data_IF_573684298631
#
_entry.id   IF_573684298631
#
_cell.length_a   1.000
_cell.length_b   1.000
_cell.length_c   1.000
_cell.angle_alpha   90.00
_cell.angle_beta   90.00
_cell.angle_gamma   90.00
#
_symmetry.space_group_name_H-M   'P 1'
#
loop_
_entity.id
_entity.type
_entity.pdbx_description
1 polymer ?
#
# COMPACT_ATOMS: atom_id res chain seq x y z
N UNK A 1 16.27 38.45 23.06
CA UNK A 1 15.86 37.19 23.72
C UNK A 1 15.57 36.09 22.55
N UNK A 2 15.94 35.58 23.17
CA UNK A 2 17.07 33.47 22.83
C UNK A 2 15.70 32.87 22.66
N UNK A 3 15.53 32.01 21.81
CA UNK A 3 15.10 30.84 21.53
C UNK A 3 13.35 31.05 21.14
N UNK A 4 12.63 30.54 19.97
CA UNK A 4 12.71 29.03 19.24
C UNK A 4 12.69 29.00 18.29
N UNK A 5 13.75 28.26 17.65
CA UNK A 5 14.09 27.36 16.79
C UNK A 5 12.86 26.06 16.45
N UNK A 6 11.76 26.50 16.36
CA UNK A 6 11.10 24.84 16.40
C UNK A 6 11.36 23.87 15.45
N UNK A 7 12.33 23.12 15.64
CA UNK A 7 12.63 21.98 14.89
C UNK A 7 11.37 21.35 14.64
N UNK A 8 10.98 21.34 13.42
CA UNK A 8 10.21 19.92 13.19
C UNK A 8 10.33 18.80 13.19
N UNK A 9 11.70 18.51 13.99
CA UNK A 9 11.99 17.07 13.84
C UNK A 9 11.44 16.14 14.97
N UNK A 10 9.99 16.30 15.43
CA UNK A 10 9.65 15.68 16.27
C UNK A 10 8.23 15.59 16.50
N UNK A 11 7.36 15.71 14.79
CA UNK A 11 5.85 15.43 14.62
C UNK A 11 5.62 14.84 13.62
N UNK A 12 5.94 13.27 13.36
CA UNK A 12 5.89 12.34 12.95
C UNK A 12 6.53 11.50 13.83
N UNK A 13 6.05 11.20 15.02
CA UNK A 13 6.08 9.86 15.40
C UNK A 13 4.88 9.10 14.28
N UNK A 14 5.40 8.10 13.72
CA UNK A 14 4.40 7.38 13.08
C UNK A 14 3.41 7.04 13.56
N UNK A 15 2.00 7.32 13.68
CA UNK A 15 0.58 6.94 13.67
C UNK A 15 1.09 5.08 13.45
N UNK A 16 0.49 4.44 14.34
CA UNK A 16 0.88 2.81 14.81
C UNK A 16 0.12 2.09 13.42
N UNK A 17 -0.78 3.22 12.97
CA UNK A 17 -1.50 2.96 11.52
C UNK A 17 -0.68 3.19 10.36
N UNK A 18 -0.08 4.02 10.22
CA UNK A 18 1.23 4.46 9.29
C UNK A 18 2.44 3.87 9.07
N UNK A 19 2.59 3.00 10.74
CA UNK A 19 4.09 2.04 10.75
C UNK A 19 3.27 0.49 9.97
N UNK A 20 1.96 0.36 10.38
CA UNK A 20 1.77 -0.53 9.85
C UNK A 20 1.17 -0.66 8.46
N UNK A 21 1.02 0.71 7.67
CA UNK A 21 0.48 0.12 6.47
C UNK A 21 2.14 0.37 5.38
N UNK A 22 3.40 0.87 5.42
CA UNK A 22 4.13 0.95 5.06
C UNK A 22 5.23 -0.78 5.28
N UNK A 23 4.89 -1.16 6.43
CA UNK A 23 4.98 -2.65 7.36
C UNK A 23 4.73 -3.47 6.51
N UNK A 24 3.37 -3.36 6.07
CA UNK A 24 2.52 -4.69 5.09
C UNK A 24 2.86 -4.10 4.01
N UNK A 25 2.97 -3.10 3.14
CA UNK A 25 3.42 -3.20 1.76
C UNK A 25 4.97 -3.90 1.61
N UNK A 26 5.93 -3.57 2.73
CA UNK A 26 7.40 -3.82 2.38
C UNK A 26 7.35 -5.72 2.72
N UNK A 27 6.24 -6.06 3.47
CA UNK A 27 6.11 -7.50 3.68
C UNK A 27 5.77 -8.04 2.69
N UNK A 28 4.48 -7.82 1.60
CA UNK A 28 4.19 -7.84 0.56
C UNK A 28 5.39 -8.14 -0.73
N UNK A 29 5.79 -7.09 -0.63
CA UNK A 29 7.26 -7.17 -1.67
C UNK A 29 8.10 -8.18 -1.11
N UNK A 30 8.13 -8.22 -0.36
CA UNK A 30 9.33 -9.70 -0.04
C UNK A 30 9.00 -10.78 -0.05
N UNK A 31 7.34 -10.69 0.21
CA UNK A 31 7.10 -12.00 -0.26
C UNK A 31 6.58 -12.40 -1.93
N UNK A 32 6.26 -12.06 -2.85
CA UNK A 32 6.21 -11.39 -3.62
C UNK A 32 7.97 -11.89 -4.07
N UNK A 33 9.17 -11.57 -3.51
CA UNK A 33 10.49 -11.92 -4.41
C UNK A 33 10.61 -13.57 -3.72
N UNK A 34 10.13 -14.03 -2.95
CA UNK A 34 10.59 -15.28 -1.99
C UNK A 34 9.49 -16.19 -2.62
N UNK A 35 8.66 -16.18 -3.43
CA UNK A 35 7.54 -16.70 -3.89
C UNK A 35 6.38 -17.38 -2.95
N UNK A 36 5.86 -16.90 -2.13
CA UNK A 36 5.16 -16.68 -0.82
C UNK A 36 3.99 -15.73 -1.61
N UNK A 37 3.61 -15.64 -2.74
CA UNK A 37 2.13 -15.26 -3.27
C UNK A 37 1.85 -15.76 -4.48
N UNK A 38 0.70 -16.90 -3.84
CA UNK A 38 0.22 -18.30 -4.39
C UNK A 38 -0.64 -17.65 -6.13
N UNK A 39 -0.32 -18.47 -7.10
CA UNK A 39 -0.76 -18.28 -8.23
C UNK A 39 -0.33 -16.83 -8.57
N UNK A 40 0.63 -16.22 -8.10
CA UNK A 40 1.65 -14.96 -8.75
C UNK A 40 2.90 -15.82 -9.15
N UNK A 41 3.80 -15.32 -10.09
CA UNK A 41 5.21 -15.73 -10.43
C UNK A 41 5.77 -14.97 -9.22
N UNK A 42 7.14 -15.50 -9.16
CA UNK A 42 8.15 -14.98 -8.14
C UNK A 42 8.63 -13.70 -9.13
N UNK A 43 8.98 -13.12 -8.07
CA UNK A 43 9.50 -11.65 -8.52
C UNK A 43 10.70 -11.54 -8.57
N UNK A 44 11.71 -11.58 -9.35
CA UNK A 44 13.04 -11.54 -9.20
C UNK A 44 14.33 -9.95 -8.23
N UNK A 45 13.14 -8.96 -8.72
CA UNK A 45 13.94 -7.77 -7.67
C UNK A 45 12.34 -7.15 -7.26
N UNK A 46 12.56 -6.77 -6.54
CA UNK A 46 11.11 -5.92 -5.65
C UNK A 46 12.24 -5.47 -4.54
N UNK A 47 12.43 -4.16 -4.23
CA UNK A 47 12.89 -3.79 -3.06
C UNK A 47 12.02 -2.91 -1.84
N UNK A 48 11.72 -2.70 -1.14
CA UNK A 48 11.26 -2.53 0.04
C UNK A 48 11.31 -0.29 0.01
N UNK A 49 10.00 -0.07 0.12
CA UNK A 49 9.79 1.25 -0.06
C UNK A 49 10.32 1.72 0.86
N UNK A 50 10.59 3.67 0.86
CA UNK A 50 10.55 4.06 1.30
C UNK A 50 9.53 5.23 1.96
N UNK A 51 9.48 5.58 3.02
CA UNK A 51 8.63 6.76 3.44
C UNK A 51 8.81 7.72 2.74
N UNK A 52 7.39 8.97 2.36
CA UNK A 52 8.05 9.89 1.81
C UNK A 52 6.36 10.97 2.72
N UNK A 53 7.36 12.00 3.72
CA UNK A 53 6.46 12.82 4.03
C UNK A 53 5.86 13.50 3.40
N UNK A 54 5.71 13.97 1.83
CA UNK A 54 5.19 14.14 0.88
C UNK A 54 3.71 14.28 0.42
N UNK A 55 4.34 12.61 0.19
CA UNK A 55 3.02 12.04 -0.15
C UNK A 55 1.92 11.39 0.80
N UNK A 56 2.42 11.44 2.43
CA UNK A 56 1.82 11.48 3.32
C UNK A 56 0.79 12.40 3.39
N UNK A 57 1.53 13.67 3.28
CA UNK A 57 0.84 14.84 3.92
C UNK A 57 -0.87 15.01 2.98
N UNK A 58 -0.24 15.35 1.40
CA UNK A 58 -1.37 14.56 0.19
C UNK A 58 -2.57 13.55 0.35
N UNK A 59 -1.96 12.32 1.20
CA UNK A 59 -2.92 11.33 0.94
C UNK A 59 -4.12 12.14 2.55
N UNK A 60 -3.38 12.83 3.43
CA UNK A 60 -4.06 13.25 4.55
C UNK A 60 -4.82 14.02 4.02
N UNK A 61 -4.65 15.48 3.26
CA UNK A 61 -5.48 15.99 2.50
C UNK A 61 -6.90 15.68 2.20
N UNK A 62 -6.82 14.44 1.48
CA UNK A 62 -7.52 13.97 0.97
C UNK A 62 -8.35 12.58 1.56
N UNK A 63 -8.19 12.17 2.44
CA UNK A 63 -8.60 11.32 3.44
C UNK A 63 -9.35 11.95 4.62
N UNK A 64 -9.03 13.55 5.01
CA UNK A 64 -10.08 14.07 5.58
C UNK A 64 -11.41 14.58 4.83
N UNK A 65 -11.05 14.57 3.69
CA UNK A 65 -12.84 14.79 3.12
C UNK A 65 -13.67 13.98 3.00
N UNK A 66 -13.32 12.57 3.78
CA UNK A 66 -14.35 11.72 3.87
C UNK A 66 -14.98 11.41 2.94
N UNK A 67 -14.90 12.02 1.48
CA UNK A 67 -15.40 11.58 0.30
C UNK A 67 -14.30 10.61 -0.42
N UNK A 68 -15.58 9.59 -0.72
CA UNK A 68 -14.69 8.08 -1.60
C UNK A 68 -14.43 8.35 -3.02
N UNK A 69 -13.34 9.00 -3.54
CA UNK A 69 -12.81 9.40 -4.85
C UNK A 69 -11.37 9.72 -4.49
N UNK A 70 -11.20 9.26 -5.85
CA UNK A 70 -9.51 9.60 -5.69
C UNK A 70 -9.26 11.36 -6.39
N UNK A 71 -8.01 11.44 -6.03
CA UNK A 71 -7.87 13.13 -6.33
C UNK A 71 -6.16 12.75 -7.45
N UNK A 72 -5.94 14.05 -7.80
CA UNK A 72 -4.65 14.57 -8.90
C UNK A 72 -3.79 14.41 -7.45
N UNK A 73 -2.90 13.91 -7.93
CA UNK A 73 -1.13 14.33 -6.70
C UNK A 73 -0.71 14.80 -7.44
N UNK A 74 -0.08 16.14 -7.22
CA UNK A 74 1.27 16.41 -8.25
C UNK A 74 2.36 15.86 -6.97
N UNK A 75 3.90 15.70 -7.74
CA UNK A 75 4.82 15.89 -6.91
C UNK A 75 5.85 16.26 -7.38
N UNK A 76 6.88 17.27 -6.20
CA UNK A 76 8.04 17.88 -6.68
C UNK A 76 9.23 16.62 -7.22
N UNK A 77 8.95 15.63 -6.68
CA UNK A 77 10.16 14.37 -6.86
C UNK A 77 8.92 13.21 -7.99
N UNK A 78 8.24 13.49 -8.02
CA UNK A 78 7.59 12.11 -8.82
C UNK A 78 6.88 12.42 -10.16
N UNK A 79 6.99 11.78 -11.22
CA UNK A 79 6.33 12.94 -12.33
C UNK A 79 5.04 12.11 -12.34
N UNK A 80 4.73 10.74 -11.64
CA UNK A 80 3.55 10.32 -11.70
C UNK A 80 3.62 9.56 -9.92
N UNK A 81 2.09 10.07 -9.90
CA UNK A 81 1.85 9.80 -8.59
C UNK A 81 0.99 8.60 -8.58
N UNK A 82 0.92 7.56 -8.21
CA UNK A 82 -0.14 6.30 -7.98
C UNK A 82 -0.85 6.74 -6.56
N UNK A 83 -2.12 6.07 -6.52
CA UNK A 83 -3.06 6.10 -5.29
C UNK A 83 -3.98 5.08 -5.56
N UNK A 84 -3.95 4.58 -3.82
CA UNK A 84 -5.05 3.32 -3.73
C UNK A 84 -5.51 4.10 -2.79
N UNK A 85 -6.96 3.91 -2.57
CA UNK A 85 -7.90 4.06 -1.73
C UNK A 85 -8.97 3.28 -0.83
N UNK A 86 -9.40 3.12 -0.02
CA UNK A 86 -9.96 2.20 0.72
C UNK A 86 -11.01 3.00 1.98
N UNK A 87 -12.09 2.66 2.14
CA UNK A 87 -12.86 2.98 2.73
C UNK A 87 -13.14 1.65 3.86
N UNK A 88 -13.22 0.99 5.17
CA UNK A 88 -13.28 0.01 6.24
C UNK A 88 -13.48 0.69 7.48
N UNK A 89 -13.73 -0.82 8.08
CA UNK A 89 -13.57 -0.77 9.68
C UNK A 89 -12.62 -0.03 9.95
N UNK A 90 -10.77 -0.42 9.29
CA UNK A 90 -9.97 -0.11 9.90
C UNK A 90 -9.16 -0.01 8.91
N UNK A 91 -7.22 0.03 8.69
CA UNK A 91 -7.00 0.08 8.13
C UNK A 91 -6.54 -1.52 7.44
N UNK A 92 -6.75 -2.51 8.61
CA UNK A 92 -5.77 -3.59 8.13
C UNK A 92 -6.75 -3.92 7.37
N UNK A 93 -8.10 -4.39 7.20
CA UNK A 93 -9.10 -4.52 6.28
C UNK A 93 -8.81 -3.91 4.87
N UNK A 94 -8.48 -2.33 5.19
CA UNK A 94 -8.61 -1.92 3.78
C UNK A 94 -6.80 -2.35 3.27
N UNK A 95 -5.96 -2.82 3.88
CA UNK A 95 -5.03 -3.40 3.57
C UNK A 95 -5.26 -4.57 3.11
N UNK A 96 -5.74 -5.42 3.60
CA UNK A 96 -6.39 -6.69 3.29
C UNK A 96 -6.91 -6.78 2.06
N UNK A 97 -7.72 -5.96 1.51
CA UNK A 97 -8.78 -6.12 0.26
C UNK A 97 -7.67 -5.67 -0.35
N UNK A 98 -6.57 -4.86 -0.50
CA UNK A 98 -5.86 -4.44 -1.69
C UNK A 98 -4.75 -5.62 -2.01
N UNK A 99 -4.51 -5.98 -0.83
CA UNK A 99 -3.47 -7.40 -0.80
C UNK A 99 -3.99 -8.67 -2.10
N UNK A 100 -5.32 -8.48 -1.51
CA UNK A 100 -5.96 -10.38 -1.50
C UNK A 100 -6.46 -9.76 -3.13
N UNK A 101 -6.53 -8.56 -3.73
CA UNK A 101 -6.89 -8.47 -5.41
C UNK A 101 -5.51 -9.11 -6.11
N UNK A 102 -4.71 -9.88 -5.55
CA UNK A 102 -3.79 -10.69 -6.34
C UNK A 102 -4.47 -11.77 -7.09
N UNK A 103 -5.25 -12.28 -6.25
CA UNK A 103 -6.25 -13.64 -7.07
C UNK A 103 -6.70 -13.03 -8.69
N UNK A 104 -6.98 -11.93 -8.35
CA UNK A 104 -7.49 -11.24 -9.95
C UNK A 104 -6.87 -10.85 -11.14
N UNK A 105 -5.12 -10.75 -10.45
CA UNK A 105 -4.19 -10.45 -11.23
C UNK A 105 -3.53 -11.76 -12.25
N UNK A 106 -3.91 -11.68 -13.44
CA UNK A 106 -3.52 -13.20 -14.24
C UNK A 106 -2.08 -12.01 -14.80
N UNK A 107 -0.38 -12.36 -13.57
CA UNK A 107 0.97 -11.78 -14.42
C UNK A 107 1.26 -11.98 -15.67
N UNK A 108 0.77 -13.27 -16.73
CA UNK A 108 1.22 -13.69 -17.63
C UNK A 108 0.91 -12.62 -18.98
N UNK A 109 -0.76 -12.43 -18.74
CA UNK A 109 -1.30 -11.60 -19.53
C UNK A 109 -1.48 -10.19 -19.23
N UNK A 110 -0.82 -9.57 -18.33
CA UNK A 110 -0.67 -8.41 -17.79
C UNK A 110 -2.48 -7.88 -17.61
N UNK A 111 -3.46 -8.91 -17.21
CA UNK A 111 -4.72 -8.34 -16.88
C UNK A 111 -5.35 -8.43 -15.62
N UNK A 112 -6.30 -7.61 -15.38
CA UNK A 112 -7.30 -7.98 -14.17
C UNK A 112 -8.29 -8.10 -14.61
N UNK A 113 -8.90 -9.58 -13.83
CA UNK A 113 -10.03 -10.24 -14.31
C UNK A 113 -11.28 -9.73 -13.42
N UNK A 114 -10.96 -9.13 -12.43
CA UNK A 114 -11.74 -8.16 -11.11
C UNK A 114 -10.64 -6.74 -11.19
N UNK A 115 -11.21 -6.17 -10.11
CA UNK A 115 -10.01 -4.87 -9.76
C UNK A 115 -8.73 -5.40 -8.98
N UNK A 116 -7.92 -5.17 -9.81
CA UNK A 116 -6.55 -5.76 -9.17
C UNK A 116 -5.39 -4.14 -9.36
N UNK A 117 -6.15 -3.15 -9.51
CA UNK A 117 -5.22 -2.09 -9.57
C UNK A 117 -4.33 -2.07 -8.05
N UNK A 118 -5.11 -2.10 -7.16
CA UNK A 118 -4.52 -1.87 -6.15
C UNK A 118 -2.85 -2.83 -5.04
N UNK A 119 -3.54 -4.17 -5.43
CA UNK A 119 -2.39 -4.81 -5.49
C UNK A 119 -1.03 -4.64 -6.38
N UNK A 120 -1.13 -4.80 -7.45
CA UNK A 120 -0.53 -4.24 -8.80
C UNK A 120 0.48 -3.01 -8.25
N UNK A 121 -0.21 -1.93 -8.06
CA UNK A 121 0.48 -0.68 -7.31
C UNK A 121 1.50 -1.08 -6.24
N UNK A 122 1.05 -1.91 -5.00
CA UNK A 122 1.97 -2.58 -3.61
C UNK A 122 3.25 -3.39 -4.75
N UNK A 123 2.62 -3.79 -5.46
CA UNK A 123 4.13 -4.76 -5.97
C UNK A 123 4.78 -4.19 -6.93
N UNK A 124 4.61 -3.00 -7.63
CA UNK A 124 5.16 -2.03 -8.73
C UNK A 124 6.53 -2.24 -8.75
N UNK A 125 7.43 -2.15 -9.26
CA UNK A 125 8.29 -2.72 -8.94
C UNK A 125 9.24 -1.50 -9.15
N UNK A 126 9.11 -0.35 -9.97
CA UNK A 126 9.65 1.09 -10.11
C UNK A 126 9.03 1.42 -8.67
N UNK A 127 8.19 1.72 -8.17
CA UNK A 127 7.63 2.20 -6.88
C UNK A 127 9.18 2.13 -5.92
N UNK A 128 9.54 3.21 -5.46
CA UNK A 128 10.49 3.66 -4.86
C UNK A 128 10.21 3.87 -2.64
N UNK A 129 8.39 4.83 -2.84
CA UNK A 129 8.14 5.55 -2.11
C UNK A 129 6.93 5.73 -2.01
N UNK A 130 6.21 5.44 -0.54
CA UNK A 130 4.60 5.49 -0.10
C UNK A 130 4.49 6.52 0.85
N UNK A 131 3.60 7.14 0.76
CA UNK A 131 3.23 7.70 1.87
C UNK A 131 1.65 8.03 2.35
N UNK A 132 1.01 7.69 3.48
CA UNK A 132 -0.47 6.85 3.15
C UNK A 132 -0.81 7.97 4.66
N UNK A 133 -2.35 7.61 4.71
CA UNK A 133 -2.94 8.60 5.56
C UNK A 133 -4.34 7.60 6.03
N UNK A 134 -4.64 7.41 7.45
CA UNK A 134 -6.07 7.38 7.54
C UNK A 134 -6.67 8.24 8.13
N UNK A 135 -7.65 8.30 7.74
CA UNK A 135 -8.82 9.12 8.68
C UNK A 135 -10.33 8.47 9.43
N UNK A 136 -10.74 8.43 10.50
CA UNK A 136 -11.91 8.10 11.32
C UNK A 136 -12.95 9.20 10.73
N UNK A 137 -13.86 8.44 9.64
CA UNK A 137 -14.63 9.48 9.20
C UNK A 137 -16.16 9.40 9.93
N UNK A 138 -17.13 10.32 9.97
CA UNK A 138 -18.79 10.30 10.94
C UNK A 138 -18.53 9.43 9.89
N UNK A 139 -19.54 7.94 10.04
CA UNK A 139 -20.29 7.43 9.23
C UNK A 139 -21.61 8.32 8.91
N UNK A 140 -21.91 8.72 8.10
CA UNK A 140 -23.41 8.72 6.87
C UNK A 140 -23.50 7.92 6.04
N UNK A 141 -24.70 8.58 5.27
CA UNK A 141 -25.25 7.93 3.78
C UNK A 141 -24.20 7.75 3.07
N UNK A 142 -23.82 8.87 2.33
CA UNK A 142 -22.38 8.98 2.07
C UNK A 142 -20.84 8.41 1.91
N UNK A 143 -20.67 8.66 3.55
CA UNK A 143 -19.65 7.66 3.90
C UNK A 143 -19.92 6.66 4.85
N UNK A 144 -21.01 5.50 4.80
CA UNK A 144 -21.08 4.66 5.73
C UNK A 144 -19.98 3.84 6.73
N UNK A 145 -19.12 3.87 6.16
CA UNK A 145 -17.75 3.16 7.18
C UNK A 145 -17.02 4.29 7.47
N UNK A 146 -15.85 3.30 8.28
CA UNK A 146 -15.09 3.57 9.63
C UNK A 146 -14.05 4.72 9.80
N UNK A 147 -13.26 4.05 8.74
CA UNK A 147 -12.07 5.15 8.25
C UNK A 147 -11.77 5.73 6.49
N UNK A 148 -11.65 6.43 6.31
CA UNK A 148 -10.67 6.52 4.89
C UNK A 148 -9.54 6.31 4.60
N UNK A 149 -9.03 5.13 4.19
CA UNK A 149 -7.31 4.87 4.01
C UNK A 149 -7.05 5.39 2.66
N UNK A 150 -5.78 6.18 2.84
CA UNK A 150 -5.31 6.53 1.09
C UNK A 150 -3.27 6.42 1.19
N UNK A 151 -3.22 5.68 0.05
CA UNK A 151 -1.77 5.98 0.29
C UNK A 151 -1.23 6.26 -1.26
N UNK A 152 -0.47 7.09 -0.92
CA UNK A 152 0.22 7.69 -2.48
C UNK A 152 1.59 6.91 -2.65
N UNK A 153 1.85 6.59 -4.27
CA UNK A 153 2.94 5.98 -4.57
C UNK A 153 3.76 6.91 -5.15
N UNK A 154 5.09 6.92 -5.45
CA UNK A 154 6.03 7.63 -6.36
C UNK A 154 7.74 6.75 -6.49
N UNK A 155 7.43 6.53 -7.82
CA UNK A 155 6.38 6.99 -8.96
C UNK A 155 4.95 5.41 -8.95
N UNK A 156 4.07 6.10 -9.79
CA UNK A 156 3.11 5.33 -9.12
C UNK A 156 2.98 4.20 -10.59
N UNK A 157 2.52 3.08 -10.43
CA UNK A 157 2.04 2.33 -11.39
C UNK A 157 1.25 2.71 -12.76
N UNK A 158 1.86 1.48 -13.78
CA UNK A 158 1.45 1.93 -15.36
C UNK A 158 1.29 0.61 -15.88
N UNK A 159 0.31 0.15 -16.08
CA UNK A 159 -0.52 -1.09 -16.84
C UNK A 159 -0.14 -1.21 -18.12
N UNK A 160 0.51 -0.60 -18.49
CA UNK A 160 1.74 -0.49 -19.96
C UNK A 160 2.86 -2.04 -19.90
N UNK A 161 2.87 -2.50 -18.20
CA UNK A 161 3.88 -3.89 -18.17
C UNK A 161 3.69 -4.25 -16.95
N UNK A 162 3.87 -5.77 -16.80
CA UNK A 162 3.73 -6.33 -15.42
C UNK A 162 4.63 -5.38 -14.80
N UNK A 163 3.68 -5.90 -13.66
CA UNK A 163 4.33 -5.15 -12.63
C UNK A 163 5.63 -5.45 -11.91
N UNK A 164 6.49 -6.57 -11.93
CA UNK A 164 7.89 -6.63 -11.98
C UNK A 164 8.46 -7.16 -12.70
N UNK A 165 9.85 -7.56 -12.40
CA UNK A 165 10.64 -8.65 -13.86
C UNK A 165 10.50 -10.33 -12.66
N UNK A 166 10.34 -10.94 -13.70
CA UNK A 166 10.45 -12.22 -13.24
C UNK A 166 11.56 -13.58 -14.01
N UNK A 167 12.23 -13.94 -13.37
CA UNK A 167 13.35 -15.07 -14.21
C UNK A 167 12.14 -16.48 -14.93
N UNK A 168 11.50 -16.43 -14.08
CA UNK A 168 9.99 -17.59 -14.66
C UNK A 168 8.69 -17.02 -14.07
N UNK A 169 7.80 -17.57 -15.39
CA UNK A 169 6.38 -17.51 -14.74
C UNK A 169 5.75 -18.53 -14.43
N UNK A 170 6.72 -19.35 -13.91
CA UNK A 170 6.33 -20.52 -13.01
C UNK A 170 5.56 -19.80 -11.78
N UNK A 171 3.96 -20.00 -11.49
CA UNK A 171 3.49 -20.02 -10.76
C UNK A 171 3.84 -20.37 -9.21
N UNK A 172 4.18 -19.67 -7.81
CA UNK A 172 4.19 -20.17 -7.09
C UNK A 172 2.89 -20.69 -6.21
N UNK A 173 3.39 -21.87 -5.64
CA UNK A 173 2.66 -23.26 -5.34
C UNK A 173 1.09 -22.61 -4.50
N UNK A 174 0.23 -23.74 -4.57
CA UNK A 174 -0.70 -23.50 -3.69
C UNK A 174 -1.07 -23.56 -1.57
N UNK A 175 0.50 -24.16 -1.50
CA UNK A 175 0.61 -25.06 0.11
C UNK A 175 0.58 -23.62 0.82
N UNK A 176 -0.10 -22.46 0.35
CA UNK A 176 0.32 -20.91 1.61
C UNK A 176 -0.69 -20.29 1.31
N UNK A 177 -1.81 -20.05 2.02
CA UNK A 177 -2.37 -19.08 2.05
C UNK A 177 -1.96 -18.72 3.11
N UNK A 178 -0.89 -18.34 3.59
CA UNK A 178 -0.43 -17.60 4.87
C UNK A 178 -0.10 -16.38 4.84
N UNK A 179 0.02 -15.14 4.15
CA UNK A 179 -0.11 -13.80 3.69
C UNK A 179 -0.88 -13.45 4.74
N UNK A 180 -2.20 -13.94 5.17
CA UNK A 180 -3.04 -13.34 6.34
C UNK A 180 -3.29 -13.99 7.46
N UNK A 181 -2.04 -15.15 7.62
CA UNK A 181 -1.61 -15.48 8.75
C UNK A 181 -0.51 -14.74 9.32
N UNK A 182 0.34 -13.88 8.61
CA UNK A 182 1.10 -12.78 8.43
C UNK A 182 1.16 -11.77 9.53
N UNK A 183 2.04 -11.82 10.47
CA UNK A 183 1.72 -10.26 11.07
C UNK A 183 2.74 -9.14 10.29
N UNK A 184 1.48 -8.35 9.47
CA UNK A 184 2.07 -7.33 8.41
C UNK A 184 3.17 -6.04 9.03
N UNK A 185 2.59 -6.08 11.41
CA UNK A 185 3.52 -4.84 11.90
C UNK A 185 4.92 -5.31 11.76
N UNK A 186 5.19 -5.60 10.96
CA UNK A 186 6.85 -5.76 11.35
C UNK A 186 7.56 -6.61 11.72
N UNK A 187 6.80 -6.42 13.22
CA UNK A 187 7.35 -7.42 14.74
C UNK A 187 7.17 -8.50 14.33
N UNK A 188 8.04 -9.57 14.83
CA UNK A 188 8.08 -10.68 15.55
C UNK A 188 7.55 -10.32 16.91
N UNK A 189 6.56 -10.59 16.76
CA UNK A 189 5.74 -11.06 18.34
C UNK A 189 4.08 -10.73 18.19
N UNK A 190 3.94 -11.96 18.56
CA UNK A 190 2.51 -12.88 19.16
C UNK A 190 1.06 -11.83 18.37
N UNK A 191 0.55 -13.03 17.74
CA UNK A 191 -0.92 -12.74 17.38
C UNK A 191 -1.69 -12.66 18.31
N UNK A 192 -2.58 -11.66 18.59
CA UNK A 192 -3.63 -12.08 19.05
C UNK A 192 -4.43 -13.28 19.27
N UNK A 193 -4.72 -14.13 19.89
CA UNK A 193 -5.85 -14.73 19.68
C UNK A 193 -7.57 -14.52 19.73
#
# INVERSE_FOLDING_TARGET
MIHLLYQPTLLVALDKDLTYLLNAHNTIRRYARNCNITGQPQARHLTDLKWSPELAMKALQLSRTCNFRYSQVKSSRFGVVGQNIAAYANAEIAMNQWIDEYKYYDFEKNICNEPCGNYVQIVWQETTHVGCAVTRCKKTAKFPYGVFVVCNYGPGASFKKSPYDVDSYEKCPKTQSRWKNVNLNGNNCYCYK
#
